data_IF_856963434946
#
_entry.id   IF_856963434946
#
_cell.length_a   1.000
_cell.length_b   1.000
_cell.length_c   1.000
_cell.angle_alpha   90.00
_cell.angle_beta   90.00
_cell.angle_gamma   90.00
#
_symmetry.space_group_name_H-M   'P 1'
#
loop_
_entity.id
_entity.type
_entity.pdbx_description
1 polymer ?
#
# COMPACT_ATOMS: atom_id res chain seq x y z
N UNK A 1 5.86 14.17 0.21
CA UNK A 1 6.49 13.75 -0.02
C UNK A 1 7.31 14.24 -1.42
N UNK A 2 8.43 13.31 -1.37
CA UNK A 2 9.96 14.25 -2.31
C UNK A 2 10.02 12.78 -2.72
N UNK A 3 10.58 12.88 -4.04
CA UNK A 3 11.34 11.96 -5.06
C UNK A 3 12.03 12.99 -6.44
N UNK A 4 13.44 12.51 -6.10
CA UNK A 4 13.82 12.91 -7.24
C UNK A 4 15.01 12.17 -7.86
N UNK A 5 15.10 11.89 -9.19
CA UNK A 5 16.41 10.97 -9.61
C UNK A 5 17.63 11.08 -9.22
N UNK A 6 18.31 12.39 -8.86
CA UNK A 6 19.62 12.62 -8.22
C UNK A 6 19.45 11.66 -6.66
N UNK A 7 18.05 11.44 -5.77
CA UNK A 7 18.04 10.93 -4.44
C UNK A 7 16.86 10.18 -4.60
N UNK A 8 16.12 9.29 -5.09
CA UNK A 8 15.25 8.44 -5.06
C UNK A 8 15.71 7.44 -5.95
N UNK A 9 15.11 6.10 -5.55
CA UNK A 9 15.71 4.80 -6.21
C UNK A 9 14.52 4.76 -6.62
N UNK A 10 14.27 3.45 -7.82
CA UNK A 10 13.43 2.73 -8.17
C UNK A 10 12.33 2.49 -7.22
N UNK A 11 12.85 2.09 -6.35
CA UNK A 11 11.67 1.35 -4.87
C UNK A 11 11.55 2.22 -3.97
N UNK A 12 12.15 3.47 -4.23
CA UNK A 12 11.61 4.63 -3.30
C UNK A 12 10.53 5.21 -4.11
N UNK A 13 9.96 5.23 -5.32
CA UNK A 13 9.35 5.61 -6.28
C UNK A 13 8.58 5.01 -6.31
N UNK A 14 8.34 3.58 -5.97
CA UNK A 14 7.67 2.42 -5.90
C UNK A 14 6.85 2.32 -4.64
N UNK A 15 7.75 2.79 -3.64
CA UNK A 15 6.81 3.00 -2.13
C UNK A 15 6.14 4.08 -1.94
N UNK A 16 6.49 5.66 -2.57
CA UNK A 16 5.59 6.69 -2.70
C UNK A 16 4.47 6.10 -3.58
N UNK A 17 4.39 5.73 -4.57
CA UNK A 17 3.11 5.32 -5.33
C UNK A 17 2.31 4.79 -4.47
N UNK A 18 2.46 3.39 -3.86
CA UNK A 18 1.70 2.76 -3.08
C UNK A 18 1.50 3.39 -1.81
N UNK A 19 1.63 4.25 -0.99
CA UNK A 19 1.95 4.98 -0.04
C UNK A 19 0.78 5.86 -0.28
N UNK A 20 0.94 6.85 -1.15
CA UNK A 20 -0.14 7.76 -1.76
C UNK A 20 -0.81 7.16 -1.99
N UNK A 21 -1.12 5.94 -2.75
CA UNK A 21 -2.59 5.43 -3.26
C UNK A 21 -3.20 4.79 -1.89
N UNK A 22 -2.56 4.25 -0.70
CA UNK A 22 -2.77 3.46 0.56
C UNK A 22 -4.01 5.18 0.92
N UNK A 23 -3.20 5.96 1.58
CA UNK A 23 -3.92 7.25 2.33
C UNK A 23 -4.98 7.88 1.14
N UNK A 24 -5.41 7.67 -0.13
CA UNK A 24 -6.27 8.15 -0.58
C UNK A 24 -7.37 6.96 -0.71
N UNK A 25 -7.28 5.34 -0.79
CA UNK A 25 -8.09 4.69 -0.34
C UNK A 25 -8.56 4.56 0.97
N UNK A 26 -7.90 4.88 1.97
CA UNK A 26 -8.46 5.22 2.99
C UNK A 26 -9.46 5.86 3.33
N UNK A 27 -9.62 7.16 2.14
CA UNK A 27 -10.75 8.14 1.92
C UNK A 27 -12.20 7.00 1.92
N UNK A 28 -12.53 6.37 1.36
CA UNK A 28 -13.48 4.70 1.65
C UNK A 28 -13.15 4.18 2.56
N UNK A 29 -12.57 3.52 2.82
CA UNK A 29 -11.92 1.90 3.19
C UNK A 29 -11.40 2.51 4.93
N UNK A 30 -11.98 3.56 5.86
CA UNK A 30 -11.53 3.94 6.89
C UNK A 30 -12.00 5.49 7.27
N UNK A 31 -12.31 6.28 6.13
CA UNK A 31 -12.98 7.00 6.45
C UNK A 31 -14.06 7.38 6.49
N UNK A 32 -14.88 7.07 5.58
CA UNK A 32 -16.40 6.70 5.10
C UNK A 32 -16.67 6.04 6.01
N UNK A 33 -16.06 4.75 6.04
CA UNK A 33 -16.87 3.61 6.81
C UNK A 33 -15.32 2.97 7.72
N UNK A 34 -15.70 3.67 8.82
CA UNK A 34 -14.56 3.76 9.95
C UNK A 34 -14.71 2.45 10.82
N UNK A 35 -13.95 2.14 11.49
CA UNK A 35 -13.64 1.22 12.67
C UNK A 35 -14.32 1.91 13.91
N UNK A 36 -15.38 1.13 14.29
CA UNK A 36 -16.19 1.46 15.83
C UNK A 36 -15.04 1.53 17.24
N UNK A 37 -14.02 0.20 16.79
CA UNK A 37 -12.99 0.51 18.29
C UNK A 37 -11.56 -0.31 17.28
N UNK A 38 -10.70 0.03 18.00
CA UNK A 38 -9.86 -0.43 17.89
C UNK A 38 -9.14 -1.97 17.77
N UNK A 39 -10.18 -3.04 18.20
CA UNK A 39 -9.73 -4.36 17.68
C UNK A 39 -10.26 -4.39 16.20
N UNK A 40 -10.79 -3.59 15.84
CA UNK A 40 -11.32 -3.80 14.55
C UNK A 40 -10.18 -2.87 13.29
N UNK A 41 -8.77 -2.94 14.07
CA UNK A 41 -7.67 -2.16 12.93
C UNK A 41 -7.30 -2.78 11.72
N UNK A 42 -7.55 -3.95 11.53
CA UNK A 42 -7.30 -4.90 10.48
C UNK A 42 -8.70 -4.38 9.20
N UNK A 43 -10.11 -4.13 9.82
CA UNK A 43 -10.69 -3.84 8.73
C UNK A 43 -10.52 -2.76 7.84
N UNK A 44 -9.73 -1.53 8.78
CA UNK A 44 -9.54 -0.61 7.31
C UNK A 44 -7.91 -0.66 6.76
N UNK A 45 -6.79 -1.33 8.01
CA UNK A 45 -5.62 -1.52 7.17
C UNK A 45 -5.32 -2.25 6.39
N UNK A 46 -6.18 -4.04 6.78
CA UNK A 46 -5.99 -5.02 5.97
C UNK A 46 -6.91 -4.79 4.59
N UNK A 47 -7.47 -4.46 4.68
CA UNK A 47 -8.50 -3.93 3.48
C UNK A 47 -7.96 -3.09 2.52
N UNK A 48 -7.51 -1.91 2.90
CA UNK A 48 -6.41 -1.03 2.36
C UNK A 48 -5.32 -0.84 1.69
N UNK A 49 -4.70 -1.70 2.56
CA UNK A 49 -3.40 -2.51 1.72
C UNK A 49 -3.23 -3.85 0.93
N UNK A 50 -4.75 -4.77 1.21
CA UNK A 50 -5.24 -5.04 0.25
C UNK A 50 -5.31 -4.16 -1.39
N UNK A 51 -6.14 -2.82 -1.53
CA UNK A 51 -6.25 -2.21 -2.13
C UNK A 51 -4.89 -1.44 -3.09
N UNK A 52 -3.81 -1.11 -2.28
CA UNK A 52 -2.68 -0.59 -2.53
C UNK A 52 -2.10 -1.70 -3.34
N UNK A 53 -2.23 -2.91 -2.66
CA UNK A 53 -1.02 -3.91 -3.25
C UNK A 53 -1.61 -4.47 -4.65
N UNK A 54 -3.04 -4.21 -5.20
CA UNK A 54 -3.75 -4.06 -6.60
C UNK A 54 -3.29 -3.18 -7.22
N UNK A 55 -3.08 -1.87 -6.52
CA UNK A 55 -3.56 -0.88 -7.66
C UNK A 55 -1.55 -0.72 -7.61
N UNK A 56 -0.41 -1.16 -6.88
CA UNK A 56 0.91 -1.11 -7.17
C UNK A 56 0.96 -2.09 -8.26
N UNK A 57 -0.04 -3.18 -8.53
CA UNK A 57 0.25 -4.42 -9.23
C UNK A 57 -0.41 -4.37 -11.03
N UNK A 58 -1.37 -3.01 -10.75
CA UNK A 58 -1.58 -2.62 -12.26
C UNK A 58 -0.78 -1.32 -12.99
N UNK A 59 0.22 -0.69 -11.81
CA UNK A 59 0.49 0.59 -12.37
C UNK A 59 1.83 -0.27 -12.74
N UNK A 60 2.33 -1.22 -12.25
CA UNK A 60 3.86 -1.77 -12.32
C UNK A 60 3.65 -3.90 -12.59
N UNK A 61 4.51 -4.15 -12.11
CA UNK A 61 4.57 -5.37 -12.66
C UNK A 61 3.75 -6.22 -11.06
N UNK A 62 2.55 -6.85 -11.54
CA UNK A 62 2.17 -7.62 -10.53
C UNK A 62 2.54 -8.76 -9.83
N UNK A 63 3.49 -9.56 -11.03
CA UNK A 63 4.52 -10.74 -10.30
C UNK A 63 5.53 -10.44 -9.08
N UNK A 64 6.16 -8.95 -9.59
CA UNK A 64 7.59 -8.46 -8.78
C UNK A 64 6.91 -8.40 -7.34
N UNK A 65 5.15 -7.20 -7.82
CA UNK A 65 4.87 -6.74 -6.64
C UNK A 65 4.37 -7.91 -5.23
N UNK A 66 3.73 -9.11 -6.02
CA UNK A 66 3.33 -10.23 -5.16
C UNK A 66 4.49 -10.98 -5.11
N UNK A 67 5.39 -10.84 -5.09
CA UNK A 67 6.63 -11.71 -5.02
C UNK A 67 7.18 -11.00 -3.50
N UNK A 68 7.41 -10.02 -3.59
CA UNK A 68 7.68 -8.84 -2.95
C UNK A 68 6.77 -8.84 -1.22
N UNK A 69 5.65 -9.12 -1.63
CA UNK A 69 4.68 -9.37 -0.38
C UNK A 69 4.98 -10.29 0.54
N UNK A 70 5.22 -12.07 -0.41
CA UNK A 70 4.54 -12.49 -0.20
C UNK A 70 6.33 -13.04 0.78
N UNK A 71 7.51 -12.72 0.15
CA UNK A 71 8.87 -12.32 0.43
C UNK A 71 9.01 -11.61 2.26
N UNK A 72 8.36 -10.33 2.08
CA UNK A 72 7.70 -9.70 3.23
C UNK A 72 7.01 -10.50 4.53
N UNK A 73 6.08 -11.24 3.95
CA UNK A 73 5.43 -11.95 4.70
C UNK A 73 5.99 -13.22 5.55
N UNK A 74 6.95 -13.56 4.73
CA UNK A 74 7.26 -14.66 5.32
C UNK A 74 8.81 -14.20 6.15
N UNK A 75 9.09 -13.17 5.74
CA UNK A 75 10.40 -12.99 6.78
C UNK A 75 10.32 -12.39 8.17
N UNK A 76 8.53 -12.15 8.69
CA UNK A 76 8.47 -12.12 9.77
C UNK A 76 7.51 -13.29 10.77
#
# INVERSE_FOLDING_TARGET
VLAFPETASDTDYSAILGVIGHEYFHNWTGNRVTCRDWFQLSLKEGLTVFRDQEFSSDMGSRTVKRIGDVSKLRSY
#
